data_IF_001884172178
#
_entry.id   IF_001884172178
#
_cell.length_a   1.000
_cell.length_b   1.000
_cell.length_c   1.000
_cell.angle_alpha   90.00
_cell.angle_beta   90.00
_cell.angle_gamma   90.00
#
_symmetry.space_group_name_H-M   'P 1'
#
loop_
_entity.id
_entity.type
_entity.pdbx_description
1 polymer ?
#
# COMPACT_ATOMS: atom_id res chain seq x y z
N UNK A 1 0.26 23.12 1.87
CA UNK A 1 -0.24 21.75 2.50
C UNK A 1 -0.32 20.78 1.08
N UNK A 2 -1.14 20.69 0.20
CA UNK A 2 -1.75 19.16 -0.68
C UNK A 2 -0.12 19.07 -1.42
N UNK A 3 0.50 20.22 -1.84
CA UNK A 3 2.29 19.47 -2.04
C UNK A 3 3.07 18.54 -1.18
N UNK A 4 2.95 19.15 0.34
CA UNK A 4 3.31 18.08 0.86
C UNK A 4 3.02 16.51 1.10
N UNK A 5 1.75 16.39 0.71
CA UNK A 5 0.76 15.36 0.87
C UNK A 5 1.07 14.48 -0.40
N UNK A 6 1.17 14.83 -1.89
CA UNK A 6 1.25 14.55 -2.84
C UNK A 6 2.93 13.67 -2.62
N UNK A 7 3.61 14.66 -2.25
CA UNK A 7 4.95 14.30 -2.24
C UNK A 7 4.96 12.84 -0.98
N UNK A 8 5.12 12.82 -0.34
CA UNK A 8 4.42 12.14 0.58
C UNK A 8 4.51 10.58 0.37
N UNK A 9 2.97 11.21 -0.35
CA UNK A 9 2.39 9.45 -1.39
C UNK A 9 3.32 8.85 -2.14
N UNK A 10 4.07 9.93 -3.21
CA UNK A 10 4.88 9.52 -3.95
C UNK A 10 6.36 8.85 -3.06
N UNK A 11 6.92 9.39 -2.08
CA UNK A 11 7.83 8.58 -2.04
C UNK A 11 7.17 7.71 -1.19
N UNK A 12 6.20 6.96 -0.81
CA UNK A 12 5.67 5.93 -0.17
C UNK A 12 6.07 5.07 -1.59
N UNK A 13 4.83 5.81 -2.31
CA UNK A 13 4.98 4.36 -3.72
C UNK A 13 6.26 3.94 -4.21
N UNK A 14 7.21 5.20 -4.26
CA UNK A 14 8.55 4.95 -4.76
C UNK A 14 9.23 3.69 -3.55
N UNK A 15 9.36 4.01 -2.29
CA UNK A 15 9.51 3.11 -1.29
C UNK A 15 8.84 1.44 -1.58
N UNK A 16 7.99 1.36 -1.96
CA UNK A 16 7.19 0.18 -2.46
C UNK A 16 7.70 -0.43 -3.47
N UNK A 17 8.17 0.48 -4.51
CA UNK A 17 8.45 0.24 -5.99
C UNK A 17 9.61 -0.57 -5.64
N UNK A 18 11.17 0.16 -4.85
CA UNK A 18 11.76 -0.27 -4.27
C UNK A 18 12.44 -1.00 -4.02
N UNK A 19 10.98 -1.52 -2.85
CA UNK A 19 11.15 -3.03 -1.90
C UNK A 19 10.41 -4.02 -3.11
N UNK A 20 10.67 -4.01 -4.27
CA UNK A 20 9.84 -5.05 -4.97
C UNK A 20 11.18 -5.95 -4.88
N UNK A 21 11.58 -6.78 -3.75
CA UNK A 21 12.29 -7.95 -3.76
C UNK A 21 10.65 -8.85 -4.26
N UNK A 22 11.58 -9.84 -5.33
CA UNK A 22 10.52 -11.22 -6.17
C UNK A 22 9.91 -12.03 -4.71
N UNK A 23 8.63 -11.26 -4.28
CA UNK A 23 8.08 -12.00 -3.62
C UNK A 23 6.86 -12.69 -4.13
N UNK A 24 6.66 -14.19 -3.69
CA UNK A 24 5.11 -14.66 -4.48
C UNK A 24 3.71 -14.32 -4.79
N UNK A 25 3.72 -13.11 -4.02
CA UNK A 25 2.53 -12.79 -3.68
C UNK A 25 2.18 -11.00 -3.75
N UNK A 26 1.91 -10.30 -5.00
CA UNK A 26 1.91 -9.23 -5.29
C UNK A 26 0.94 -8.34 -5.08
N UNK A 27 -0.03 -8.84 -4.86
CA UNK A 27 -1.71 -8.12 -4.59
C UNK A 27 -1.49 -6.60 -3.77
N UNK A 28 -0.92 -7.12 -2.59
CA UNK A 28 -0.82 -6.03 -1.71
C UNK A 28 0.01 -4.73 -2.44
N UNK A 29 0.70 -5.01 -2.93
CA UNK A 29 2.24 -3.85 -3.84
C UNK A 29 1.16 -3.17 -4.55
N UNK A 30 0.04 -3.92 -5.39
CA UNK A 30 -0.21 -3.34 -6.85
C UNK A 30 -1.22 -2.18 -6.06
N UNK A 31 -2.13 -2.80 -4.42
CA UNK A 31 -3.25 -1.76 -4.04
C UNK A 31 -2.62 -0.75 -3.71
N UNK A 32 -1.33 -0.89 -2.83
CA UNK A 32 -0.30 0.60 -2.46
C UNK A 32 -0.02 1.48 -3.72
N UNK A 33 0.32 0.99 -4.60
CA UNK A 33 0.80 1.35 -5.87
C UNK A 33 -0.12 2.61 -6.39
N UNK A 34 -1.45 1.76 -6.72
CA UNK A 34 -2.72 2.71 -7.09
C UNK A 34 -3.33 3.36 -6.11
N UNK A 35 -2.87 3.23 -4.61
CA UNK A 35 -3.34 4.09 -3.97
C UNK A 35 -2.83 5.70 -3.97
N UNK A 36 -1.11 5.38 -3.96
CA UNK A 36 -0.16 6.28 -3.85
C UNK A 36 -0.65 7.20 -5.32
N UNK A 37 -0.25 6.53 -6.78
CA UNK A 37 -0.69 7.14 -7.49
C UNK A 37 -1.58 7.64 -7.55
N UNK A 38 -2.41 7.89 -7.12
CA UNK A 38 -4.48 8.30 -7.44
C UNK A 38 -4.22 9.49 -6.36
N UNK A 39 -3.61 9.32 -5.32
CA UNK A 39 -3.60 10.40 -4.29
C UNK A 39 -2.45 11.75 -4.55
N UNK A 40 -1.29 10.74 -5.32
CA UNK A 40 -0.36 11.89 -6.16
C UNK A 40 -0.77 13.06 -7.20
N UNK A 41 -1.90 11.86 -7.73
CA UNK A 41 -2.29 12.54 -9.25
C UNK A 41 -3.51 13.83 -8.41
N UNK A 42 -4.43 13.18 -7.52
CA UNK A 42 -5.05 14.22 -6.75
C UNK A 42 -4.64 15.69 -6.22
N UNK A 43 -3.81 15.26 -5.44
CA UNK A 43 -2.65 16.59 -4.85
C UNK A 43 -2.15 17.28 -5.89
N UNK A 44 -1.31 16.78 -6.93
CA UNK A 44 -0.36 17.62 -7.98
C UNK A 44 -2.01 18.67 -8.75
N UNK A 45 -2.56 17.80 -8.96
CA UNK A 45 -4.00 18.77 -9.96
C UNK A 45 -4.11 20.23 -8.61
N UNK A 46 -4.14 19.63 -7.14
CA UNK A 46 -5.00 21.01 -6.74
C UNK A 46 -3.60 21.83 -6.57
N UNK A 47 -1.95 21.06 -6.76
CA UNK A 47 -0.91 22.53 -6.63
C UNK A 47 -1.18 23.23 -7.97
N UNK A 48 -1.39 22.93 -8.99
CA UNK A 48 -1.39 22.88 -10.57
C UNK A 48 -2.35 24.28 -10.03
N UNK A 49 -3.75 23.88 -9.78
CA UNK A 49 -5.14 24.83 -9.22
C UNK A 49 -4.66 26.29 -9.16
N UNK A 50 -3.81 25.92 -7.73
CA UNK A 50 -3.42 27.13 -6.94
C UNK A 50 -2.10 27.85 -7.85
N UNK A 51 -1.58 27.36 -8.39
CA UNK A 51 -0.50 28.06 -9.66
C UNK A 51 -0.96 28.57 -10.33
N UNK A 52 -1.76 28.35 -11.47
CA UNK A 52 -2.07 28.92 -12.40
C UNK A 52 -3.81 29.99 -12.65
N UNK A 53 -4.10 29.79 -11.06
CA UNK A 53 -5.46 30.07 -10.72
C UNK A 53 -5.85 31.09 -9.72
N UNK A 54 -5.35 32.47 -9.98
CA UNK A 54 -5.84 33.63 -9.30
C UNK A 54 -6.42 33.79 -8.25
N UNK A 55 -7.85 33.34 -8.35
CA UNK A 55 -8.64 32.87 -7.29
C UNK A 55 -8.50 31.05 -6.56
N UNK A 56 -7.32 30.96 -5.72
CA UNK A 56 -7.70 29.73 -5.34
C UNK A 56 -8.71 29.18 -4.64
N UNK A 57 -9.13 28.37 -5.38
CA UNK A 57 -10.75 27.08 -5.05
C UNK A 57 -10.70 27.82 -3.40
N UNK A 58 -11.99 28.96 -3.27
CA UNK A 58 -12.14 29.18 -2.12
C UNK A 58 -12.61 28.40 -1.02
N UNK A 59 -11.96 28.61 -0.13
CA UNK A 59 -12.26 27.70 1.58
C UNK A 59 -12.44 25.88 0.66
N UNK A 60 -11.99 24.92 1.49
CA UNK A 60 -11.66 23.97 1.26
C UNK A 60 -13.02 23.34 1.82
N UNK A 61 -13.76 23.95 2.62
CA UNK A 61 -15.35 23.26 3.10
C UNK A 61 -16.24 24.09 2.37
N UNK A 62 -15.80 24.91 1.47
CA UNK A 62 -16.90 25.31 0.28
C UNK A 62 -17.85 24.15 -0.45
N UNK A 63 -18.99 24.10 -0.52
CA UNK A 63 -19.65 23.09 -0.96
C UNK A 63 -19.28 22.90 -2.48
N UNK A 64 -18.33 22.90 -3.38
CA UNK A 64 -18.34 22.80 -4.72
C UNK A 64 -18.19 21.25 -5.16
N UNK A 65 -18.71 21.09 -6.08
CA UNK A 65 -18.78 19.65 -6.86
C UNK A 65 -17.41 19.23 -6.60
N UNK A 66 -16.35 20.05 -6.88
CA UNK A 66 -14.85 19.99 -7.22
C UNK A 66 -14.31 19.67 -5.88
N UNK A 67 -14.26 20.40 -4.63
CA UNK A 67 -13.89 20.31 -3.61
C UNK A 67 -14.51 18.94 -2.79
N UNK A 68 -15.49 18.52 -3.47
CA UNK A 68 -16.24 17.15 -2.86
C UNK A 68 -15.61 16.24 -3.56
N UNK A 69 -15.24 16.07 -5.04
CA UNK A 69 -14.40 15.14 -5.52
C UNK A 69 -12.75 15.12 -5.24
N UNK A 70 -12.43 16.34 -4.51
CA UNK A 70 -11.24 16.05 -4.49
C UNK A 70 -11.00 15.77 -2.77
N UNK A 71 -11.70 15.97 -1.99
CA UNK A 71 -12.22 15.15 -0.99
C UNK A 71 -12.01 13.54 -0.86
N UNK A 72 -13.49 13.32 -1.68
CA UNK A 72 -13.72 11.68 -1.89
C UNK A 72 -12.38 11.22 -2.37
N UNK A 73 -11.85 11.37 -3.39
CA UNK A 73 -10.43 11.13 -4.24
C UNK A 73 -9.31 10.78 -2.99
N UNK A 74 -8.85 12.15 -2.02
CA UNK A 74 -8.31 12.06 -1.11
C UNK A 74 -8.29 11.03 0.05
N UNK A 75 -10.10 10.76 0.12
CA UNK A 75 -10.00 9.59 1.14
C UNK A 75 -10.24 8.26 0.72
N UNK A 76 -10.43 8.56 -0.68
CA UNK A 76 -10.15 7.37 -1.27
C UNK A 76 -9.04 6.47 -1.55
N UNK A 77 -7.59 7.41 -1.29
CA UNK A 77 -5.98 7.21 -2.04
C UNK A 77 -5.50 6.72 -0.45
N UNK A 78 -6.38 7.54 0.69
CA UNK A 78 -5.97 7.28 2.57
C UNK A 78 -6.73 5.25 2.28
N UNK A 79 -7.93 4.94 1.94
CA UNK A 79 -8.21 3.64 2.59
C UNK A 79 -7.84 2.63 1.42
N UNK A 80 -7.24 2.96 0.12
CA UNK A 80 -6.77 2.10 -1.05
C UNK A 80 -5.24 1.71 0.15
N UNK A 81 -4.48 3.04 0.31
CA UNK A 81 -3.29 2.71 1.46
C UNK A 81 -3.01 1.85 2.25
N UNK A 82 -4.30 2.21 3.13
CA UNK A 82 -4.37 1.49 4.24
C UNK A 82 -4.43 -0.07 4.14
N UNK A 83 -5.58 -0.46 3.41
CA UNK A 83 -5.91 -2.06 3.10
C UNK A 83 -4.84 -2.02 2.15
N UNK A 84 -3.95 -1.43 1.23
CA UNK A 84 -2.54 -2.63 0.37
C UNK A 84 -1.52 -2.50 1.72
N UNK A 85 -1.23 -1.61 2.72
CA UNK A 85 -0.30 -1.84 4.00
C UNK A 85 -1.27 -2.93 5.01
N UNK A 86 -2.32 -3.44 5.18
CA UNK A 86 -2.51 -4.40 5.41
C UNK A 86 -2.28 -5.87 5.19
N UNK A 87 -2.38 -5.88 3.67
CA UNK A 87 -2.36 -6.61 2.85
C UNK A 87 -0.83 -7.37 2.82
N UNK A 88 0.14 -6.38 2.54
CA UNK A 88 1.74 -6.61 2.94
C UNK A 88 1.71 -7.46 4.44
N UNK A 89 1.38 -6.27 5.42
CA UNK A 89 1.70 -6.94 6.93
C UNK A 89 1.19 -8.62 6.89
N UNK A 90 0.03 -8.91 6.50
CA UNK A 90 -0.93 -10.09 6.18
C UNK A 90 -0.11 -11.07 5.25
N UNK A 91 0.81 -10.70 4.16
CA UNK A 91 1.50 -11.87 3.64
C UNK A 91 2.75 -11.22 4.07
N UNK A 92 3.29 -10.93 5.11
CA UNK A 92 4.40 -11.14 5.44
C UNK A 92 4.13 -12.30 6.78
N UNK A 93 3.09 -12.17 7.73
CA UNK A 93 2.35 -13.19 8.58
C UNK A 93 2.34 -14.35 7.95
N UNK A 94 1.72 -15.04 7.25
CA UNK A 94 1.40 -15.43 6.28
C UNK A 94 2.80 -16.42 5.70
N UNK A 95 3.62 -15.92 5.53
CA UNK A 95 5.05 -16.13 5.16
C UNK A 95 5.96 -16.84 6.47
N UNK A 96 6.39 -15.91 7.36
CA UNK A 96 6.42 -16.57 8.38
C UNK A 96 5.88 -17.69 9.50
N UNK A 97 4.64 -17.89 9.55
CA UNK A 97 4.00 -19.23 9.68
C UNK A 97 4.12 -19.65 8.68
N UNK A 98 4.07 -20.08 7.59
CA UNK A 98 4.97 -21.30 6.70
C UNK A 98 6.51 -21.75 7.01
N UNK A 99 7.11 -20.80 7.23
CA UNK A 99 8.49 -20.57 8.02
C UNK A 99 8.49 -22.00 8.97
N UNK A 100 7.57 -21.69 9.94
CA UNK A 100 7.32 -21.95 11.56
C UNK A 100 6.74 -23.40 11.24
N UNK A 101 5.81 -23.80 10.12
CA UNK A 101 5.35 -24.88 9.66
C UNK A 101 6.12 -25.69 9.06
N UNK A 102 7.01 -25.38 8.82
CA UNK A 102 8.42 -26.79 8.00
C UNK A 102 9.43 -26.34 8.50
N UNK A 103 9.87 -25.87 9.34
CA UNK A 103 11.31 -25.59 9.86
C UNK A 103 10.90 -25.54 11.58
N UNK A 104 11.36 -26.15 12.48
CA UNK A 104 11.24 -26.03 13.75
C UNK A 104 12.66 -25.41 14.23
N UNK A 105 12.26 -23.98 14.55
CA UNK A 105 13.29 -22.99 14.80
C UNK A 105 14.49 -23.64 16.27
N UNK A 106 13.61 -24.30 16.84
CA UNK A 106 14.27 -24.77 18.29
C UNK A 106 15.07 -26.09 18.20
N UNK A 107 14.96 -26.72 16.51
CA UNK A 107 15.95 -27.93 16.53
C UNK A 107 16.19 -27.78 15.48
N UNK A 108 16.14 -26.73 14.41
CA UNK A 108 16.69 -26.40 13.34
C UNK A 108 16.27 -27.62 12.10
N UNK A 109 15.19 -28.44 12.55
CA UNK A 109 14.76 -29.77 12.25
C UNK A 109 13.57 -29.35 11.35
N UNK A 110 13.28 -30.15 10.14
CA UNK A 110 11.78 -30.30 9.75
C UNK A 110 10.79 -30.14 10.25
N UNK A 111 10.02 -29.43 10.22
CA UNK A 111 8.86 -29.68 11.20
C UNK A 111 8.38 -30.95 11.68
N UNK A 112 7.27 -31.50 12.23
CA UNK A 112 6.97 -33.11 12.53
C UNK A 112 5.75 -33.80 11.51
N UNK A 113 5.24 -32.21 10.94
CA UNK A 113 4.35 -32.75 9.86
C UNK A 113 5.02 -32.96 8.83
N UNK A 114 6.36 -32.37 8.20
CA UNK A 114 6.49 -32.30 6.96
C UNK A 114 7.54 -33.36 7.06
N UNK A 115 7.89 -34.09 7.96
CA UNK A 115 8.85 -35.44 8.52
C UNK A 115 8.13 -36.24 8.03
N UNK A 116 6.77 -36.35 8.29
CA UNK A 116 5.84 -37.35 8.21
C UNK A 116 5.19 -37.42 6.85
N UNK A 117 4.91 -36.40 6.33
CA UNK A 117 4.86 -36.30 4.94
C UNK A 117 5.94 -36.66 4.05
N UNK A 118 7.12 -36.53 3.88
CA UNK A 118 8.13 -37.26 3.14
C UNK A 118 8.49 -38.34 4.32
N UNK A 119 8.40 -38.82 4.94
CA UNK A 119 8.72 -40.87 5.22
C UNK A 119 6.93 -41.22 5.21
N UNK A 120 5.70 -41.35 4.51
CA UNK A 120 5.09 -41.80 3.63
C UNK A 120 5.90 -42.54 2.74
N UNK A 121 5.51 -43.74 2.66
CA UNK A 121 6.24 -44.51 1.41
C UNK A 121 4.84 -44.56 0.35
N UNK A 122 5.33 -44.16 -1.04
CA UNK A 122 4.37 -44.03 -1.79
C UNK A 122 3.56 -45.63 -1.91
#
# INVERSE_FOLDING_TARGET
MSGLLGYTRLAVGWTIWNSRTSRRRQYGHWMVLLGAAAGTVVHASRVVQCVFFAKPTARVLEPSAWNIAFISAGILSLLLLSIGLVMLVNDSLVDHAQRLATVDELTGLLARRELLLRGEPF
#
